data_IF_633773923398
#
_entry.id   IF_633773923398
#
_cell.length_a   1.000
_cell.length_b   1.000
_cell.length_c   1.000
_cell.angle_alpha   90.00
_cell.angle_beta   90.00
_cell.angle_gamma   90.00
#
_symmetry.space_group_name_H-M   'P 1'
#
loop_
_entity.id
_entity.type
_entity.pdbx_description
1 polymer ?
#
# COMPACT_ATOMS: atom_id res chain seq x y z
N UNK A 1 -4.99 20.06 -28.98
CA UNK A 1 -4.99 19.50 -27.53
C UNK A 1 -5.60 17.98 -27.78
N UNK A 2 -4.52 16.88 -27.30
CA UNK A 2 -4.86 15.22 -27.33
C UNK A 2 -5.85 14.84 -26.62
N UNK A 3 -6.40 14.00 -26.85
CA UNK A 3 -7.69 13.59 -25.56
C UNK A 3 -7.37 13.78 -24.03
N UNK A 4 -5.85 12.75 -24.03
CA UNK A 4 -5.14 13.04 -22.35
C UNK A 4 -5.11 14.35 -21.93
N UNK A 5 -4.83 15.03 -22.48
CA UNK A 5 -4.86 16.83 -22.27
C UNK A 5 -6.40 17.44 -21.71
N UNK A 6 -7.31 17.36 -22.45
CA UNK A 6 -8.79 17.54 -22.24
C UNK A 6 -9.36 16.28 -21.20
N UNK A 7 -8.92 15.47 -20.84
CA UNK A 7 -9.01 14.72 -19.52
C UNK A 7 -8.73 14.96 -18.37
N UNK A 8 -7.39 15.72 -18.32
CA UNK A 8 -6.72 16.22 -17.60
C UNK A 8 -7.39 17.47 -16.81
N UNK A 9 -7.43 18.28 -17.63
CA UNK A 9 -8.11 19.89 -17.71
C UNK A 9 -9.43 19.59 -16.66
N UNK A 10 -10.27 18.53 -17.79
CA UNK A 10 -11.55 18.45 -17.05
C UNK A 10 -11.50 17.69 -15.49
N UNK A 11 -10.79 16.64 -15.10
CA UNK A 11 -11.07 15.87 -14.00
C UNK A 11 -9.60 15.57 -13.36
N UNK A 12 -8.74 16.18 -13.15
CA UNK A 12 -7.28 15.86 -12.02
C UNK A 12 -7.79 14.76 -11.86
N UNK A 13 -8.44 14.66 -11.09
CA UNK A 13 -8.67 13.95 -9.68
C UNK A 13 -9.21 12.12 -10.32
N UNK A 14 -9.87 12.26 -10.45
CA UNK A 14 -10.03 10.81 -11.38
C UNK A 14 -8.63 10.59 -12.40
N UNK A 15 -7.99 11.25 -13.24
CA UNK A 15 -6.96 11.53 -13.96
C UNK A 15 -5.68 10.39 -13.10
N UNK A 16 -5.62 10.95 -11.85
CA UNK A 16 -4.43 10.59 -10.73
C UNK A 16 -4.66 9.49 -10.01
N UNK A 17 -6.71 8.78 -9.61
CA UNK A 17 -7.37 7.73 -9.09
C UNK A 17 -6.82 6.82 -9.86
N UNK A 18 -6.75 7.09 -11.62
CA UNK A 18 -7.32 5.56 -13.11
C UNK A 18 -5.27 5.34 -12.65
N UNK A 19 -4.74 6.44 -12.92
CA UNK A 19 -2.77 6.18 -12.58
C UNK A 19 -2.53 5.92 -11.42
N UNK A 20 -2.92 6.40 -10.47
CA UNK A 20 -2.36 5.20 -9.07
C UNK A 20 -3.29 4.04 -8.87
N UNK A 21 -4.13 3.98 -8.94
CA UNK A 21 -5.51 2.07 -8.71
C UNK A 21 -4.38 1.54 -10.29
N UNK A 22 -3.84 2.33 -11.24
CA UNK A 22 -3.32 1.02 -12.18
C UNK A 22 -1.58 0.83 -11.53
N UNK A 23 -1.38 1.50 -10.99
CA UNK A 23 0.16 1.33 -10.47
C UNK A 23 -0.22 0.36 -8.97
N UNK A 24 -0.82 0.41 -8.05
CA UNK A 24 -1.40 0.14 -6.72
C UNK A 24 -1.63 -1.85 -7.85
N UNK A 25 -2.65 -2.13 -8.35
CA UNK A 25 -2.78 -3.10 -9.30
C UNK A 25 -1.92 -3.68 -9.90
N UNK A 26 -0.99 -3.16 -10.08
CA UNK A 26 0.14 -3.74 -11.20
C UNK A 26 1.19 -3.89 -9.60
N UNK A 27 1.36 -3.64 -8.84
CA UNK A 27 2.70 -3.94 -7.54
C UNK A 27 1.94 -5.05 -6.94
N UNK A 28 0.31 -5.08 -6.88
CA UNK A 28 -0.08 -6.26 -6.25
C UNK A 28 -0.11 -6.96 -6.74
N UNK A 29 -0.06 -7.49 -8.37
CA UNK A 29 0.05 -8.63 -9.14
C UNK A 29 1.72 -9.35 -8.74
N UNK A 30 2.53 -8.04 -8.83
CA UNK A 30 4.01 -8.06 -8.66
C UNK A 30 4.00 -9.10 -7.33
N UNK A 31 3.06 -8.62 -6.64
CA UNK A 31 3.78 -9.00 -4.97
C UNK A 31 3.00 -10.71 -4.85
N UNK A 32 2.06 -10.61 -5.49
CA UNK A 32 1.24 -12.62 -5.72
C UNK A 32 2.46 -13.17 -6.74
N UNK A 33 2.66 -12.41 -7.87
CA UNK A 33 4.01 -13.33 -8.48
C UNK A 33 4.82 -13.83 -8.07
N UNK A 34 5.48 -13.23 -7.02
CA UNK A 34 7.14 -13.16 -6.72
C UNK A 34 7.31 -14.20 -6.01
N UNK A 35 8.08 -15.45 -6.16
CA UNK A 35 8.66 -16.20 -5.81
C UNK A 35 9.68 -15.86 -4.23
N UNK A 36 9.63 -14.65 -4.07
CA UNK A 36 10.71 -14.40 -2.82
C UNK A 36 9.94 -14.58 -1.43
N UNK A 37 10.97 -15.38 -1.00
CA UNK A 37 11.20 -15.53 0.63
C UNK A 37 11.03 -13.88 1.51
N UNK A 38 10.52 -13.49 2.76
CA UNK A 38 10.45 -12.50 3.10
C UNK A 38 11.80 -12.12 4.01
N UNK A 39 11.95 -11.13 3.10
CA UNK A 39 13.05 -10.53 3.82
C UNK A 39 13.32 -10.43 5.57
N UNK A 40 14.44 -10.50 6.12
CA UNK A 40 14.63 -10.36 7.26
C UNK A 40 13.94 -8.90 8.13
N UNK A 41 13.59 -8.04 8.19
CA UNK A 41 12.52 -7.22 8.28
C UNK A 41 11.24 -7.40 8.14
N UNK A 42 10.73 -8.35 6.95
CA UNK A 42 9.29 -8.78 6.62
C UNK A 42 9.51 -9.73 7.62
N UNK A 43 10.29 -11.00 7.96
CA UNK A 43 10.08 -11.85 8.99
C UNK A 43 10.04 -11.00 10.65
N UNK A 44 11.04 -10.41 11.02
CA UNK A 44 10.62 -9.35 12.39
C UNK A 44 9.36 -9.08 12.68
N UNK A 45 8.61 -8.00 11.46
CA UNK A 45 7.20 -7.38 11.45
C UNK A 45 6.13 -8.82 11.44
N UNK A 46 6.32 -9.87 10.70
CA UNK A 46 5.39 -11.00 10.99
C UNK A 46 5.38 -11.25 12.35
N UNK A 47 6.35 -11.74 12.83
CA UNK A 47 6.92 -12.42 14.34
C UNK A 47 6.15 -11.71 15.16
N UNK A 48 6.58 -10.29 15.39
CA UNK A 48 5.54 -9.43 15.90
C UNK A 48 3.78 -9.35 15.60
N UNK A 49 3.43 -9.78 14.64
CA UNK A 49 2.49 -9.32 13.90
C UNK A 49 1.69 -11.24 14.94
N UNK A 50 2.41 -11.83 15.59
CA UNK A 50 1.46 -13.40 16.03
C UNK A 50 1.29 -13.19 17.57
N UNK A 51 1.51 -11.99 18.47
CA UNK A 51 1.45 -11.31 19.41
C UNK A 51 1.74 -9.50 19.65
N UNK A 52 0.33 -9.54 19.60
CA UNK A 52 -0.12 -7.85 19.54
C UNK A 52 0.32 -7.20 20.49
N UNK A 53 1.33 -6.26 20.88
CA UNK A 53 1.72 -5.09 21.51
C UNK A 53 1.39 -3.68 21.00
N UNK A 54 1.49 -2.87 21.96
CA UNK A 54 1.72 -1.46 21.95
C UNK A 54 2.65 -1.22 21.37
N UNK A 55 3.78 -1.62 21.28
CA UNK A 55 5.05 -1.58 21.46
C UNK A 55 6.14 -2.52 20.99
N UNK A 56 7.27 -3.12 19.89
CA UNK A 56 8.11 -4.08 19.78
C UNK A 56 9.39 -3.11 19.82
N UNK A 57 10.75 -4.06 20.14
CA UNK A 57 11.60 -3.93 20.34
C UNK A 57 12.23 -2.59 19.82
N UNK A 58 12.11 -2.21 18.38
CA UNK A 58 12.55 -1.17 17.69
C UNK A 58 11.60 -0.35 17.19
N UNK A 59 10.35 -0.94 17.05
CA UNK A 59 9.06 -0.30 15.69
C UNK A 59 7.66 0.22 16.64
N UNK A 60 6.64 0.76 16.50
CA UNK A 60 5.63 1.09 17.08
C UNK A 60 4.67 0.61 16.03
N UNK A 61 3.23 -0.20 17.16
CA UNK A 61 2.69 -1.59 17.03
C UNK A 61 2.26 -1.51 15.26
N UNK A 62 1.84 -0.16 14.78
CA UNK A 62 1.14 -0.14 13.62
C UNK A 62 1.45 -1.14 12.36
N UNK A 63 2.40 -1.71 12.13
CA UNK A 63 3.07 -2.47 10.94
C UNK A 63 2.43 -3.82 11.38
N UNK A 64 2.88 -4.56 12.52
CA UNK A 64 2.55 -5.39 13.52
C UNK A 64 1.01 -5.86 13.42
N UNK A 65 0.14 -4.83 13.70
CA UNK A 65 -0.92 -5.02 13.56
C UNK A 65 -1.44 -5.34 12.32
N UNK A 66 -1.17 -4.23 11.30
CA UNK A 66 -1.88 -4.43 9.88
C UNK A 66 -1.26 -5.79 9.05
N UNK A 67 -0.21 -6.58 9.49
CA UNK A 67 0.33 -7.68 8.93
C UNK A 67 -0.87 -8.74 10.08
N UNK A 68 -1.18 -8.51 10.91
CA UNK A 68 -1.82 -9.80 11.39
C UNK A 68 -3.17 -9.30 10.98
N UNK A 69 -3.72 -8.02 11.05
CA UNK A 69 -5.03 -8.24 10.15
C UNK A 69 -5.06 -8.57 9.32
N UNK A 70 -4.23 -8.53 8.05
CA UNK A 70 -3.98 -9.13 6.63
C UNK A 70 -3.80 -10.94 7.19
N UNK A 71 -3.22 -11.33 7.36
CA UNK A 71 -2.95 -12.60 7.85
C UNK A 71 -4.32 -13.28 8.20
N UNK A 72 -4.45 -12.92 9.40
CA UNK A 72 -5.67 -13.23 10.03
C UNK A 72 -6.86 -13.70 9.23
N UNK A 73 -7.14 -13.11 7.97
CA UNK A 73 -7.77 -12.94 6.83
C UNK A 73 -7.58 -13.85 5.76
N UNK A 74 -6.49 -13.89 5.41
CA UNK A 74 -5.69 -14.51 3.95
C UNK A 74 -4.65 -15.73 4.20
N UNK A 75 -4.29 -15.81 5.76
CA UNK A 75 -3.69 -16.77 5.82
C UNK A 75 -2.37 -16.07 6.22
N UNK A 76 -1.27 -17.34 6.74
CA UNK A 76 0.60 -17.14 6.78
C UNK A 76 1.21 -17.39 5.86
N UNK A 77 0.89 -16.35 4.65
CA UNK A 77 1.49 -16.57 3.12
C UNK A 77 2.18 -15.13 2.80
N UNK A 78 3.39 -14.92 2.33
CA UNK A 78 4.49 -13.84 2.14
C UNK A 78 3.88 -12.99 1.12
N UNK A 79 2.80 -13.52 0.14
CA UNK A 79 1.68 -12.52 -0.38
C UNK A 79 0.97 -11.38 0.28
N UNK A 80 0.20 -12.16 1.27
CA UNK A 80 -0.38 -11.80 2.38
C UNK A 80 0.08 -10.71 3.40
N UNK A 81 1.19 -10.87 3.84
CA UNK A 81 2.14 -9.98 4.63
C UNK A 81 2.34 -8.37 3.73
N UNK A 82 3.10 -9.08 2.48
CA UNK A 82 3.28 -7.95 1.81
C UNK A 82 1.95 -6.72 1.24
N UNK A 83 0.79 -7.60 0.79
CA UNK A 83 -0.53 -6.71 0.18
C UNK A 83 -1.01 -5.61 1.42
N UNK A 84 -1.41 -5.03 2.13
CA UNK A 84 -1.28 -4.21 2.67
C UNK A 84 0.20 -2.70 2.48
N UNK A 85 0.87 -3.13 1.84
CA UNK A 85 1.84 -1.98 1.09
C UNK A 85 1.74 -1.43 0.58
N UNK A 86 1.17 -2.10 -0.60
CA UNK A 86 0.71 -1.16 -2.09
C UNK A 86 -0.57 -0.51 -2.01
N UNK A 87 -1.01 -0.92 -1.56
CA UNK A 87 -2.71 -0.29 -0.83
C UNK A 87 -2.68 1.10 -0.02
N UNK A 88 -1.84 0.75 1.02
CA UNK A 88 -1.79 2.23 2.02
C UNK A 88 -0.13 2.84 1.63
N UNK A 89 0.17 3.03 0.43
CA UNK A 89 0.99 3.60 -0.74
C UNK A 89 0.03 3.90 -1.73
N UNK A 90 -1.42 3.22 -1.97
CA UNK A 90 -2.14 3.95 -3.23
C UNK A 90 -2.61 4.88 -2.32
N UNK A 91 -3.38 4.74 -0.94
CA UNK A 91 -3.74 5.85 -0.47
C UNK A 91 -3.73 7.27 0.25
N UNK A 92 -2.02 6.73 0.53
CA UNK A 92 -1.28 7.95 0.99
C UNK A 92 -0.47 9.08 -0.56
N UNK A 93 -0.71 8.48 -1.65
CA UNK A 93 -0.43 8.99 -2.97
C UNK A 93 -1.42 10.03 -2.98
N UNK A 94 -2.74 9.14 -3.01
CA UNK A 94 -3.96 9.62 -2.92
C UNK A 94 -4.33 11.30 -2.54
N UNK A 95 -3.86 10.84 -1.39
CA UNK A 95 -3.97 12.43 0.14
C UNK A 95 -2.84 13.22 -0.49
N UNK A 96 -1.85 13.08 -0.89
CA UNK A 96 -0.87 14.06 -1.82
C UNK A 96 -1.35 14.91 -2.65
N UNK A 97 -1.74 13.95 -3.20
CA UNK A 97 -1.98 14.18 -4.84
C UNK A 97 -3.27 15.61 -4.63
N UNK A 98 -4.71 15.17 -3.70
CA UNK A 98 -5.55 16.41 -2.89
C UNK A 98 -5.03 16.78 -2.03
N UNK A 99 -3.93 16.82 -1.29
CA UNK A 99 -3.27 18.35 -0.32
C UNK A 99 -2.66 19.07 -1.22
N UNK A 100 -1.89 18.66 -2.84
CA UNK A 100 -1.60 19.32 -3.84
C UNK A 100 -2.77 20.20 -4.28
N UNK A 101 -3.94 19.92 -4.83
CA UNK A 101 -4.80 20.01 -5.81
C UNK A 101 -5.42 21.32 -4.19
N UNK A 102 -5.35 20.94 -3.28
CA UNK A 102 -6.13 21.94 -2.22
C UNK A 102 -4.93 23.54 -2.05
N UNK A 103 -3.61 22.89 -1.78
CA UNK A 103 -2.43 23.91 -2.03
C UNK A 103 -2.42 25.07 -2.82
N UNK A 104 -2.43 24.61 -4.38
CA UNK A 104 -2.35 25.09 -5.43
C UNK A 104 -3.39 25.56 -6.58
N UNK A 105 -4.88 25.34 -6.16
CA UNK A 105 -6.05 25.51 -6.57
C UNK A 105 -6.50 26.89 -5.76
#
# INVERSE_FOLDING_TARGET
MNALTNLWRRDPTLCAAVVIATLVLLRIAVVIATPMEIGPDESQYWRWSRTLDFGYYSKPPLIAWIIAASTSVFGDSEWAIRLPSPLLHGVAAMFLFLLGKQAFN
#
